data_IF_419001571796
#
_entry.id   IF_419001571796
#
_cell.length_a   1.000
_cell.length_b   1.000
_cell.length_c   1.000
_cell.angle_alpha   90.00
_cell.angle_beta   90.00
_cell.angle_gamma   90.00
#
_symmetry.space_group_name_H-M   'P 1'
#
loop_
_entity.id
_entity.type
_entity.pdbx_description
1 polymer ?
#
# COMPACT_ATOMS: atom_id res chain seq x y z
N UNK A 1 -3.69 -5.85 -31.78
CA UNK A 1 -3.35 -4.45 -30.43
C UNK A 1 -2.25 -5.03 -29.69
N UNK A 2 -2.39 -6.11 -29.23
CA UNK A 2 -1.63 -6.28 -28.06
C UNK A 2 0.15 -6.53 -28.65
N UNK A 3 0.26 -6.96 -29.56
CA UNK A 3 1.85 -6.52 -30.10
C UNK A 3 2.41 -5.37 -30.31
N UNK A 4 1.30 -4.10 -30.44
CA UNK A 4 1.54 -2.74 -30.34
C UNK A 4 2.18 -2.36 -28.81
N UNK A 5 1.25 -2.94 -28.01
CA UNK A 5 1.50 -2.34 -26.44
C UNK A 5 2.72 -3.20 -25.95
N UNK A 6 2.87 -4.84 -26.07
CA UNK A 6 3.80 -5.42 -25.66
C UNK A 6 5.42 -4.76 -26.64
N UNK A 7 5.45 -4.53 -27.76
CA UNK A 7 6.64 -3.77 -28.01
C UNK A 7 6.83 -2.13 -27.71
N UNK A 8 5.83 -0.86 -27.10
CA UNK A 8 5.83 -0.28 -26.48
C UNK A 8 6.63 -0.64 -25.24
N UNK A 9 5.91 -1.55 -24.26
CA UNK A 9 6.77 -2.03 -22.75
C UNK A 9 8.19 -2.89 -23.00
N UNK A 10 8.49 -3.14 -24.44
CA UNK A 10 9.74 -3.97 -24.53
C UNK A 10 10.71 -2.14 -24.37
N UNK A 11 10.14 -1.07 -25.54
CA UNK A 11 10.99 -0.04 -25.62
C UNK A 11 11.19 0.52 -23.97
N UNK A 12 10.36 0.63 -23.19
CA UNK A 12 10.57 0.59 -21.89
C UNK A 12 11.19 0.07 -21.07
N UNK A 13 12.07 -1.27 -20.94
CA UNK A 13 12.61 -2.52 -20.37
C UNK A 13 11.31 -3.30 -19.32
N UNK A 14 10.10 -3.06 -19.50
CA UNK A 14 9.19 -3.51 -18.53
C UNK A 14 9.47 -5.35 -19.56
N UNK A 15 8.62 -5.42 -20.55
CA UNK A 15 9.29 -6.91 -21.14
C UNK A 15 10.01 -7.16 -21.84
N UNK A 16 11.02 -7.97 -22.04
CA UNK A 16 11.32 -8.36 -23.19
C UNK A 16 11.31 -8.95 -24.04
N UNK A 17 12.15 -9.27 -25.39
CA UNK A 17 12.14 -10.03 -26.56
C UNK A 17 12.56 -11.16 -26.57
N UNK A 18 12.24 -12.48 -26.83
CA UNK A 18 13.17 -13.56 -27.23
C UNK A 18 12.96 -13.90 -28.60
N UNK A 19 14.40 -13.80 -29.28
CA UNK A 19 14.50 -13.97 -30.63
C UNK A 19 14.57 -15.22 -30.73
N UNK A 20 13.48 -16.26 -31.57
CA UNK A 20 14.08 -17.36 -32.15
C UNK A 20 14.11 -17.08 -33.46
N UNK A 21 14.47 -18.49 -34.12
CA UNK A 21 15.15 -18.20 -35.81
C UNK A 21 14.17 -17.97 -36.63
N UNK A 22 13.04 -18.22 -35.89
CA UNK A 22 11.76 -17.57 -36.71
C UNK A 22 11.07 -16.17 -36.35
N UNK A 23 11.68 -15.26 -37.74
CA UNK A 23 11.44 -14.11 -37.96
C UNK A 23 10.48 -13.00 -37.88
N UNK A 24 9.46 -14.10 -38.29
CA UNK A 24 7.99 -13.76 -38.17
C UNK A 24 7.36 -13.69 -36.98
N UNK A 25 7.99 -14.02 -35.44
CA UNK A 25 6.90 -14.59 -34.45
C UNK A 25 7.57 -13.97 -33.66
N UNK A 26 7.25 -12.77 -33.14
CA UNK A 26 8.15 -11.47 -31.90
C UNK A 26 7.61 -12.42 -30.61
N UNK A 27 8.40 -13.07 -29.79
CA UNK A 27 8.21 -13.66 -28.42
C UNK A 27 8.23 -13.03 -27.65
N UNK A 28 7.59 -12.21 -26.57
CA UNK A 28 7.65 -11.82 -24.90
C UNK A 28 8.06 -12.31 -24.16
N UNK A 29 8.77 -11.78 -23.36
CA UNK A 29 9.37 -12.35 -22.13
C UNK A 29 9.12 -11.51 -20.92
N UNK A 30 9.24 -12.10 -19.55
CA UNK A 30 9.19 -11.20 -18.27
C UNK A 30 10.57 -10.74 -17.75
N UNK A 31 11.08 -9.52 -17.70
CA UNK A 31 11.77 -8.83 -17.29
C UNK A 31 11.96 -9.17 -15.73
N UNK A 32 13.10 -8.34 -15.15
CA UNK A 32 13.35 -8.14 -13.37
C UNK A 32 12.42 -7.11 -13.36
N UNK A 33 11.85 -6.56 -13.68
CA UNK A 33 10.88 -5.32 -13.43
C UNK A 33 9.71 -5.74 -13.40
N UNK A 34 9.10 -6.55 -15.10
CA UNK A 34 8.16 -7.28 -14.60
C UNK A 34 7.52 -8.14 -13.80
N UNK A 35 8.39 -8.81 -12.95
CA UNK A 35 7.88 -10.07 -12.18
C UNK A 35 7.78 -9.36 -10.51
N UNK A 36 7.91 -7.86 -10.67
CA UNK A 36 7.28 -7.25 -9.25
C UNK A 36 5.24 -7.04 -9.79
N UNK A 37 5.27 -6.89 -11.04
CA UNK A 37 4.20 -6.81 -11.83
C UNK A 37 3.33 -8.01 -11.85
N UNK A 38 3.65 -8.88 -12.11
CA UNK A 38 3.22 -10.99 -12.31
C UNK A 38 3.35 -11.25 -10.98
N UNK A 39 1.71 -11.89 -11.05
CA UNK A 39 1.79 -12.83 -9.37
C UNK A 39 2.64 -14.01 -9.47
N UNK A 40 3.45 -14.30 -10.65
CA UNK A 40 4.23 -15.34 -10.98
C UNK A 40 5.70 -15.64 -10.08
N UNK A 41 5.59 -16.80 -9.18
CA UNK A 41 7.21 -17.00 -8.64
C UNK A 41 7.40 -16.04 -7.04
N UNK A 42 6.38 -15.54 -6.59
CA UNK A 42 6.57 -15.23 -4.94
C UNK A 42 5.51 -16.16 -4.67
N UNK A 43 6.21 -16.37 -2.74
CA UNK A 43 5.96 -17.72 -2.63
C UNK A 43 4.78 -17.37 -1.86
N UNK A 44 3.71 -15.88 -2.00
CA UNK A 44 2.47 -15.38 -1.06
C UNK A 44 1.95 -15.09 -2.14
N UNK A 45 1.86 -14.97 -3.63
CA UNK A 45 1.33 -14.65 -4.80
C UNK A 45 0.96 -13.01 -4.70
N UNK A 46 1.63 -12.24 -4.31
CA UNK A 46 1.59 -10.41 -4.04
C UNK A 46 2.28 -10.31 -4.82
N UNK A 47 2.15 -8.65 -5.59
CA UNK A 47 2.58 -8.24 -6.35
C UNK A 47 1.98 -6.76 -6.61
N UNK A 48 2.70 -5.82 -7.31
CA UNK A 48 2.53 -4.52 -7.05
C UNK A 48 0.79 -4.34 -8.32
N UNK A 49 0.85 -4.81 -8.69
CA UNK A 49 -0.06 -5.08 -9.64
C UNK A 49 -1.44 -4.33 -8.96
N UNK A 50 -1.87 -4.61 -8.18
CA UNK A 50 -3.20 -3.69 -7.70
C UNK A 50 -3.28 -2.33 -6.85
N UNK A 51 -1.60 -2.24 -7.04
CA UNK A 51 -1.45 -0.79 -6.29
C UNK A 51 -1.55 0.27 -8.14
N UNK A 52 -1.49 -0.49 -9.36
CA UNK A 52 -1.32 0.16 -10.37
C UNK A 52 -2.76 0.64 -10.47
N UNK A 53 -3.29 -0.42 -10.06
CA UNK A 53 -4.90 -0.86 -10.53
C UNK A 53 -5.85 0.66 -9.59
N UNK A 54 -5.06 0.59 -8.12
CA UNK A 54 -5.52 2.32 -7.25
C UNK A 54 -5.30 3.10 -8.30
N UNK A 55 -3.88 3.46 -8.58
CA UNK A 55 -3.21 4.59 -8.70
C UNK A 55 -4.28 5.34 -10.51
N UNK A 56 -4.35 4.14 -11.13
CA UNK A 56 -4.99 4.35 -12.60
C UNK A 56 -6.52 4.43 -12.22
N UNK A 57 -7.32 4.03 -11.31
CA UNK A 57 -8.57 4.02 -10.72
C UNK A 57 -8.98 5.43 -11.41
N UNK A 58 -10.24 5.62 -11.96
CA UNK A 58 -10.95 6.44 -12.51
C UNK A 58 -11.01 7.57 -11.47
N UNK A 59 -11.19 7.15 -10.41
CA UNK A 59 -11.55 8.14 -8.95
C UNK A 59 -10.51 8.60 -8.95
N UNK A 60 -9.40 7.62 -8.48
CA UNK A 60 -7.86 8.67 -8.28
C UNK A 60 -7.56 9.33 -9.05
N UNK A 61 -7.71 8.99 -10.65
CA UNK A 61 -7.43 10.06 -11.96
C UNK A 61 -8.26 11.09 -11.77
N UNK A 62 -9.57 10.65 -11.53
CA UNK A 62 -9.78 12.55 -11.64
C UNK A 62 -9.55 13.55 -10.87
N UNK A 63 -8.67 13.10 -9.58
CA UNK A 63 -8.35 14.01 -9.03
C UNK A 63 -7.47 15.16 -9.94
N UNK A 64 -6.40 14.72 -10.41
CA UNK A 64 -5.56 15.17 -11.25
C UNK A 64 -6.00 16.33 -12.07
N UNK A 65 -7.17 16.53 -12.23
CA UNK A 65 -8.24 17.54 -12.69
C UNK A 65 -7.89 18.79 -11.75
N UNK A 66 -7.77 18.66 -10.80
CA UNK A 66 -7.90 19.54 -9.42
C UNK A 66 -6.51 19.87 -9.07
N UNK A 67 -5.42 19.66 -9.44
CA UNK A 67 -4.01 19.86 -8.97
C UNK A 67 -3.51 21.08 -9.18
N UNK A 68 -3.91 21.81 -9.84
CA UNK A 68 -3.36 23.26 -10.83
C UNK A 68 -4.18 24.12 -9.31
N UNK A 69 -5.79 23.83 -9.23
CA UNK A 69 -6.48 24.22 -7.95
C UNK A 69 -5.82 24.51 -6.64
N UNK A 70 -5.19 22.79 -6.87
CA UNK A 70 -5.26 22.41 -5.24
C UNK A 70 -3.36 23.27 -4.88
N UNK A 71 -2.84 23.45 -5.96
CA UNK A 71 -1.71 24.66 -5.84
C UNK A 71 -1.82 25.64 -5.33
N UNK A 72 -2.79 26.54 -5.97
CA UNK A 72 -3.20 27.64 -5.94
C UNK A 72 -3.94 28.47 -5.23
N UNK A 73 -4.71 27.45 -4.53
CA UNK A 73 -5.91 27.88 -3.45
C UNK A 73 -5.67 26.85 -1.94
N UNK A 74 -4.74 25.91 -2.05
CA UNK A 74 -4.80 24.55 -1.42
C UNK A 74 -5.36 24.18 -1.04
N UNK A 75 -5.69 22.77 -0.28
CA UNK A 75 -6.37 21.93 0.24
C UNK A 75 -5.62 20.60 -0.96
N UNK A 76 -7.13 19.16 -0.97
CA UNK A 76 -6.51 18.19 -1.61
C UNK A 76 -6.82 18.11 -2.96
N UNK A 77 -6.25 17.80 -3.61
CA UNK A 77 -6.94 17.69 -5.25
C UNK A 77 -8.01 16.67 -5.35
N UNK A 78 -8.17 15.14 -4.46
CA UNK A 78 -9.23 14.44 -4.60
C UNK A 78 -10.58 15.13 -3.75
N UNK A 79 -10.30 15.38 -2.63
CA UNK A 79 -11.35 16.02 -1.57
C UNK A 79 -12.20 17.26 -2.57
N UNK A 80 -11.50 18.28 -3.38
CA UNK A 80 -12.06 19.24 -4.26
C UNK A 80 -12.53 18.45 -5.45
N UNK A 81 -12.49 17.64 -6.00
CA UNK A 81 -13.38 16.69 -7.04
C UNK A 81 -14.75 16.00 -6.69
N UNK A 82 -14.46 15.12 -5.33
CA UNK A 82 -15.37 14.33 -4.93
C UNK A 82 -16.03 14.72 -3.10
N UNK A 83 -15.40 15.84 -2.62
CA UNK A 83 -15.98 17.12 -1.52
C UNK A 83 -15.89 16.10 -0.51
N UNK A 84 -14.78 15.00 -0.18
CA UNK A 84 -14.14 14.12 1.08
C UNK A 84 -13.26 13.58 0.96
N UNK A 85 -12.97 13.15 1.84
CA UNK A 85 -11.28 12.55 2.06
C UNK A 85 -11.37 11.31 1.23
N UNK A 86 -10.32 10.49 0.35
CA UNK A 86 -10.12 9.34 -0.30
C UNK A 86 -10.42 8.21 0.64
N UNK A 87 -10.22 8.45 1.95
CA UNK A 87 -10.52 6.90 3.15
C UNK A 87 -12.05 7.49 3.20
N UNK A 88 -12.84 8.26 3.07
CA UNK A 88 -14.46 7.96 3.50
C UNK A 88 -14.71 7.94 2.35
N UNK A 89 -14.43 8.03 1.08
CA UNK A 89 -14.95 7.44 -0.42
C UNK A 89 -14.88 6.18 -0.41
N UNK A 90 -13.81 6.03 0.03
CA UNK A 90 -13.54 4.47 -0.36
C UNK A 90 -14.33 3.58 1.05
N UNK A 91 -14.58 3.85 1.63
CA UNK A 91 -16.02 3.82 3.47
C UNK A 91 -17.00 3.36 2.55
N UNK A 92 -17.01 4.65 1.09
CA UNK A 92 -18.72 4.62 0.65
C UNK A 92 -18.98 3.10 -0.85
N UNK A 93 -17.85 3.59 -1.48
CA UNK A 93 -17.99 2.86 -2.95
C UNK A 93 -17.36 1.69 -2.17
N UNK A 94 -18.00 0.53 -2.47
CA UNK A 94 -17.84 -0.54 -2.16
C UNK A 94 -16.53 -1.29 -2.99
N UNK A 95 -16.27 -0.96 -4.61
CA UNK A 95 -15.42 -1.17 -5.73
C UNK A 95 -14.38 -0.67 -5.14
N UNK A 96 -14.50 0.78 -5.16
CA UNK A 96 -13.23 0.91 -4.62
C UNK A 96 -12.51 0.93 -3.14
N UNK A 97 -13.22 0.35 -1.94
CA UNK A 97 -12.74 0.12 -1.07
C UNK A 97 -11.81 -1.71 -1.43
N UNK A 98 -12.65 -2.66 -2.50
CA UNK A 98 -11.59 -3.80 -2.73
C UNK A 98 -10.32 -3.17 -3.42
N UNK A 99 -10.52 -2.49 -3.73
CA UNK A 99 -9.50 -1.99 -5.00
C UNK A 99 -8.22 -1.20 -4.29
N UNK A 100 -8.19 -0.75 -3.32
CA UNK A 100 -8.32 -0.22 -1.74
C UNK A 100 -7.18 -0.77 -1.11
N UNK A 101 -8.00 -2.22 -0.71
CA UNK A 101 -8.15 -2.31 0.39
C UNK A 101 -6.23 -3.82 -0.47
N UNK A 102 -7.02 -4.29 -1.30
CA UNK A 102 -6.09 -5.23 -2.33
C UNK A 102 -4.69 -4.24 -2.62
N UNK A 103 -4.89 -3.57 -3.15
CA UNK A 103 -3.49 -2.77 -3.35
C UNK A 103 -2.68 -2.08 -1.84
N UNK A 104 -3.51 -1.99 -0.93
CA UNK A 104 -2.54 -1.46 0.93
C UNK A 104 -1.98 -3.16 1.24
N UNK A 105 -2.77 -4.35 0.95
CA UNK A 105 -2.29 -5.73 1.49
C UNK A 105 -1.17 -5.86 0.45
N UNK A 106 -1.18 -5.85 -0.91
CA UNK A 106 -0.35 -6.29 -1.37
C UNK A 106 1.31 -5.55 -1.34
N UNK A 107 0.95 -3.89 -1.00
CA UNK A 107 2.25 -3.18 -1.19
C UNK A 107 2.72 -3.00 0.74
N UNK A 108 2.09 -3.85 1.43
CA UNK A 108 2.12 -3.35 2.95
C UNK A 108 3.18 -4.81 3.16
N UNK A 109 2.60 -6.08 2.19
CA UNK A 109 3.12 -7.36 2.15
C UNK A 109 4.32 -7.63 1.84
N UNK A 110 4.69 -6.22 0.91
CA UNK A 110 6.30 -6.69 -0.27
C UNK A 110 6.89 -5.78 0.82
N UNK A 111 6.66 -4.54 1.03
CA UNK A 111 7.35 -3.72 1.71
C UNK A 111 8.20 -4.43 3.98
N UNK A 112 7.02 -5.22 4.20
CA UNK A 112 7.35 -5.50 5.49
C UNK A 112 7.98 -7.09 5.43
N UNK A 113 8.10 -7.49 4.10
CA UNK A 113 9.02 -8.75 4.48
C UNK A 113 10.05 -8.69 3.81
N UNK A 114 10.53 -7.53 3.06
CA UNK A 114 11.98 -7.03 3.04
C UNK A 114 12.59 -6.11 4.02
N UNK A 115 11.58 -5.67 4.78
CA UNK A 115 12.27 -4.83 6.26
C UNK A 115 12.43 -6.32 7.12
N UNK A 116 11.87 -7.30 7.16
CA UNK A 116 12.22 -8.48 8.50
C UNK A 116 13.67 -8.97 7.78
N UNK A 117 13.60 -9.64 6.71
CA UNK A 117 14.95 -9.65 5.73
C UNK A 117 16.13 -9.17 6.41
N UNK A 118 16.10 -7.61 6.75
CA UNK A 118 17.18 -6.91 7.08
C UNK A 118 17.31 -6.09 8.59
N UNK A 119 16.22 -6.13 8.95
CA UNK A 119 15.72 -5.56 10.51
C UNK A 119 15.79 -6.14 11.24
N UNK A 120 16.56 -5.94 12.14
CA UNK A 120 16.37 -6.88 13.16
C UNK A 120 15.94 -6.31 14.85
N UNK A 121 15.49 -5.03 15.00
CA UNK A 121 14.80 -4.51 15.39
C UNK A 121 13.41 -4.68 16.49
N UNK A 122 12.99 -6.06 15.80
CA UNK A 122 12.14 -6.90 16.69
C UNK A 122 12.54 -7.86 17.40
N UNK A 123 13.53 -8.47 16.98
CA UNK A 123 14.52 -8.96 18.06
C UNK A 123 13.84 -8.45 19.76
N UNK A 124 13.72 -9.67 20.75
CA UNK A 124 13.71 -9.17 21.95
C UNK A 124 12.50 -8.56 22.80
N UNK A 125 11.96 -7.82 21.58
CA UNK A 125 10.43 -7.31 21.62
C UNK A 125 9.55 -8.01 22.19
N UNK A 126 8.86 -7.61 23.28
CA UNK A 126 7.65 -8.36 23.92
C UNK A 126 6.03 -8.13 23.77
N UNK A 127 5.81 -6.99 22.70
CA UNK A 127 4.97 -6.51 22.45
C UNK A 127 4.64 -5.62 21.47
N UNK A 128 4.32 -5.54 20.19
CA UNK A 128 3.97 -4.00 19.21
C UNK A 128 2.87 -4.10 18.83
N UNK A 129 2.58 -2.82 18.82
CA UNK A 129 1.42 -1.81 18.36
C UNK A 129 1.10 -1.37 16.70
N UNK A 130 0.29 -1.86 16.24
CA UNK A 130 0.17 -1.42 14.91
C UNK A 130 -0.67 0.02 14.68
N UNK A 131 -0.46 0.89 15.07
CA UNK A 131 -1.19 2.10 15.03
C UNK A 131 -1.50 2.71 13.60
N UNK A 132 -2.78 2.60 12.89
CA UNK A 132 -3.37 2.88 11.70
C UNK A 132 -2.69 1.48 10.54
N UNK A 133 -2.49 0.46 11.61
CA UNK A 133 -2.30 -1.19 10.76
C UNK A 133 -3.24 -1.82 10.06
N UNK A 134 -4.49 -0.63 9.33
CA UNK A 134 -5.51 -1.56 8.77
C UNK A 134 -6.22 -2.82 8.74
N UNK A 135 -6.30 -3.80 8.15
CA UNK A 135 -6.83 -5.04 8.73
C UNK A 135 -5.76 -5.78 9.13
N UNK A 136 -4.38 -5.18 9.78
CA UNK A 136 -3.57 -6.15 10.57
C UNK A 136 -2.41 -7.00 9.59
N UNK A 137 -1.67 -6.29 8.23
CA UNK A 137 -1.12 -7.34 7.61
C UNK A 137 0.62 -6.95 8.05
N UNK A 138 0.53 -6.00 8.21
CA UNK A 138 2.14 -5.70 8.54
C UNK A 138 2.09 -6.50 10.39
N UNK A 139 1.39 -6.42 10.92
CA UNK A 139 1.65 -6.98 12.21
C UNK A 139 1.87 -8.86 12.04
N UNK A 140 0.63 -8.99 11.44
CA UNK A 140 0.65 -10.34 11.19
C UNK A 140 2.00 -11.21 10.49
N UNK A 141 2.55 -10.40 9.61
CA UNK A 141 3.78 -10.66 9.05
C UNK A 141 4.80 -10.80 10.40
N UNK A 142 5.00 -10.09 11.04
CA UNK A 142 5.95 -9.12 12.33
C UNK A 142 5.73 -10.56 13.25
N UNK A 143 4.56 -10.69 14.07
CA UNK A 143 4.47 -11.32 14.75
C UNK A 143 4.36 -13.29 14.18
N UNK A 144 4.38 -13.63 13.36
CA UNK A 144 4.57 -14.92 12.35
C UNK A 144 6.20 -15.20 12.35
N UNK A 145 6.85 -14.15 12.00
CA UNK A 145 8.08 -14.04 11.93
C UNK A 145 8.94 -14.13 13.90
N UNK A 146 8.28 -13.50 14.45
CA UNK A 146 8.69 -13.33 15.68
C UNK A 146 7.40 -13.77 16.34
N UNK A 147 7.27 -15.17 17.13
CA UNK A 147 6.20 -15.66 17.45
C UNK A 147 5.99 -15.35 19.24
N UNK A 148 7.02 -15.13 19.85
CA UNK A 148 7.21 -14.32 21.16
C UNK A 148 6.47 -12.84 21.17
N UNK A 149 6.42 -12.15 20.47
CA UNK A 149 5.86 -10.84 20.63
C UNK A 149 4.38 -10.77 20.28
N UNK A 150 3.66 -10.22 21.57
CA UNK A 150 2.44 -9.99 21.58
C UNK A 150 2.21 -8.80 20.51
N UNK A 151 1.23 -9.11 19.60
CA UNK A 151 0.65 -7.94 18.45
C UNK A 151 -0.34 -7.67 19.02
N UNK A 152 -0.67 -6.00 18.80
CA UNK A 152 -2.10 -5.22 19.02
C UNK A 152 -2.11 -4.34 17.49
N UNK A 153 -3.07 -4.69 17.12
CA UNK A 153 -3.34 -3.99 15.54
C UNK A 153 -5.02 -2.77 16.15
N UNK A 154 -4.38 -1.38 15.95
CA UNK A 154 -5.32 -0.85 16.03
C UNK A 154 -5.58 0.23 15.01
N UNK A 155 -7.05 0.60 14.69
CA UNK A 155 -7.38 1.35 13.48
C UNK A 155 -8.99 1.77 13.90
N UNK A 156 -9.66 2.13 12.52
CA UNK A 156 -10.89 3.03 13.18
C UNK A 156 -11.79 1.65 13.01
N UNK A 157 -12.92 1.31 14.29
CA UNK A 157 -13.73 0.55 14.35
C UNK A 157 -14.66 0.07 13.11
N UNK A 158 -14.59 0.61 11.59
CA UNK A 158 -15.26 0.12 10.55
C UNK A 158 -14.46 -0.93 10.23
N UNK A 159 -12.84 -0.66 10.03
CA UNK A 159 -11.66 -1.17 9.31
C UNK A 159 -11.61 -2.74 10.61
N UNK A 160 -11.36 -2.52 11.65
CA UNK A 160 -10.89 -3.63 12.45
C UNK A 160 -12.16 -4.56 12.26
N UNK A 161 -13.47 -4.41 12.03
CA UNK A 161 -14.52 -4.93 11.49
C UNK A 161 -14.13 -6.21 10.51
N UNK A 162 -13.52 -5.84 9.52
CA UNK A 162 -13.01 -6.30 8.34
C UNK A 162 -12.02 -7.10 8.15
N UNK A 163 -10.94 -6.85 9.61
CA UNK A 163 -10.03 -7.59 9.55
C UNK A 163 -10.12 -9.07 10.00
N UNK A 164 -9.32 -9.72 9.20
CA UNK A 164 -9.19 -11.30 9.57
C UNK A 164 -9.04 -11.49 11.27
N UNK A 165 -9.64 -12.61 12.05
CA UNK A 165 -9.28 -12.54 12.95
C UNK A 165 -7.92 -13.61 13.41
N UNK A 166 -6.71 -12.77 13.11
CA UNK A 166 -5.81 -12.60 13.49
C UNK A 166 -5.47 -12.78 15.49
N UNK A 167 -4.43 -14.45 15.70
CA UNK A 167 -4.71 -14.68 17.29
C UNK A 167 -4.56 -13.61 18.36
N UNK A 168 -3.93 -12.17 18.14
CA UNK A 168 -4.03 -11.31 18.78
C UNK A 168 -4.49 -9.98 18.68
N UNK A 169 -5.65 -9.73 18.83
CA UNK A 169 -6.22 -8.44 18.50
C UNK A 169 -7.21 -7.88 19.82
N UNK A 170 -6.99 -7.41 20.14
CA UNK A 170 -7.64 -6.35 21.34
C UNK A 170 -7.87 -4.85 21.11
N UNK A 171 -8.93 -4.56 20.73
CA UNK A 171 -8.90 -3.19 20.58
C UNK A 171 -9.30 -2.45 21.81
N UNK A 172 -8.37 -1.88 22.08
CA UNK A 172 -8.51 -0.55 23.64
C UNK A 172 -8.47 0.69 23.52
N UNK A 173 -9.43 1.33 24.12
CA UNK A 173 -9.71 2.71 23.56
C UNK A 173 -9.15 3.93 24.24
N UNK A 174 -7.78 3.65 24.41
CA UNK A 174 -6.95 4.63 25.36
C UNK A 174 -5.29 3.59 25.72
N UNK A 175 -4.26 4.53 24.85
CA UNK A 175 -3.16 4.60 25.43
C UNK A 175 -1.99 4.50 25.12
N UNK A 176 -1.33 5.46 25.20
CA UNK A 176 0.57 5.51 25.21
C UNK A 176 1.50 4.87 23.93
N UNK A 177 2.25 5.49 23.25
CA UNK A 177 3.18 5.10 22.57
C UNK A 177 4.14 3.93 23.15
N UNK A 178 4.64 3.17 22.32
CA UNK A 178 5.50 2.30 21.67
C UNK A 178 5.76 1.83 19.83
N UNK A 179 6.54 2.36 19.08
CA UNK A 179 6.70 2.32 17.82
C UNK A 179 5.86 2.23 16.84
N UNK A 180 5.50 3.34 16.49
CA UNK A 180 3.96 3.71 15.22
C UNK A 180 4.72 3.26 14.06
N UNK A 181 4.83 1.50 13.38
CA UNK A 181 4.61 1.71 11.93
C UNK A 181 3.79 2.60 11.12
N UNK A 182 4.02 4.08 11.04
CA UNK A 182 3.09 4.47 9.79
C UNK A 182 3.25 4.00 8.69
N UNK A 183 2.30 3.57 8.52
CA UNK A 183 1.83 2.53 7.47
C UNK A 183 2.20 3.90 5.78
N UNK A 184 3.37 3.51 5.32
CA UNK A 184 4.02 4.55 4.28
C UNK A 184 3.07 5.33 3.92
N UNK A 185 2.41 6.18 4.46
CA UNK A 185 2.37 7.51 2.74
C UNK A 185 3.77 8.23 3.02
N UNK A 186 4.45 7.61 1.81
CA UNK A 186 5.52 8.33 0.91
C UNK A 186 4.96 9.73 -0.17
N UNK A 187 4.67 11.50 0.53
CA UNK A 187 5.95 11.53 -0.67
C UNK A 187 6.72 13.23 0.10
N UNK A 188 8.06 12.69 0.02
CA UNK A 188 9.09 13.65 -0.39
C UNK A 188 9.78 13.69 1.15
N UNK A 189 11.42 13.46 1.51
CA UNK A 189 12.00 13.66 2.57
C UNK A 189 12.54 14.77 2.96
N UNK A 190 11.62 15.78 2.23
CA UNK A 190 12.33 17.23 2.94
C UNK A 190 11.14 17.86 3.84
N UNK A 191 9.87 17.34 4.25
CA UNK A 191 8.75 18.29 5.09
C UNK A 191 8.80 17.22 5.95
N UNK A 192 9.03 17.63 7.42
CA UNK A 192 8.76 16.97 8.39
C UNK A 192 7.64 17.83 8.80
N UNK A 193 6.52 17.35 8.59
CA UNK A 193 4.96 18.04 9.14
C UNK A 193 5.11 18.36 10.52
N UNK A 194 5.17 19.24 10.96
CA UNK A 194 5.06 19.93 12.03
C UNK A 194 3.27 19.74 12.36
N UNK A 195 3.47 19.24 13.23
CA UNK A 195 1.91 19.06 13.92
C UNK A 195 2.19 20.10 14.89
N UNK A 196 1.79 21.42 14.26
CA UNK A 196 1.89 22.69 15.34
C UNK A 196 0.73 22.85 16.12
N UNK A 197 0.23 22.11 17.47
CA UNK A 197 -0.02 22.84 18.41
C UNK A 197 -1.26 23.35 18.18
N UNK A 198 -2.59 22.67 18.69
CA UNK A 198 -3.78 23.34 18.54
C UNK A 198 -5.08 22.62 19.15
N UNK A 199 -4.24 21.33 20.02
CA UNK A 199 -5.35 20.83 20.94
C UNK A 199 -4.87 20.20 22.12
N UNK A 200 -3.90 21.56 22.82
CA UNK A 200 -3.65 21.22 24.57
C UNK A 200 -3.91 22.74 24.63
N UNK A 201 -4.58 23.16 25.32
CA UNK A 201 -5.54 24.85 26.03
C UNK A 201 -6.46 24.58 26.33
N UNK A 202 -6.54 24.23 27.75
CA UNK A 202 -7.63 24.05 28.91
C UNK A 202 -8.32 23.09 28.15
#
# INVERSE_FOLDING_TARGET
MINRICSLLVHHGVLGVSLDDDIFHRRYCLTSVSKYFARGNQQDGVSLAPLMDLVLDKVYLDGWSQLKNAILEGGLPFNRVHGMHAYEYAGRDGRLSQVFNTAMFSRTAIIVKKILESFKGFENLKQVVDVGGGIGVALNLITSKYPNIKGINFDLPRVIKHAPSFPVMMSLRSIIFEIILWCFCVISPKVTFNLTSSLIGI
#
